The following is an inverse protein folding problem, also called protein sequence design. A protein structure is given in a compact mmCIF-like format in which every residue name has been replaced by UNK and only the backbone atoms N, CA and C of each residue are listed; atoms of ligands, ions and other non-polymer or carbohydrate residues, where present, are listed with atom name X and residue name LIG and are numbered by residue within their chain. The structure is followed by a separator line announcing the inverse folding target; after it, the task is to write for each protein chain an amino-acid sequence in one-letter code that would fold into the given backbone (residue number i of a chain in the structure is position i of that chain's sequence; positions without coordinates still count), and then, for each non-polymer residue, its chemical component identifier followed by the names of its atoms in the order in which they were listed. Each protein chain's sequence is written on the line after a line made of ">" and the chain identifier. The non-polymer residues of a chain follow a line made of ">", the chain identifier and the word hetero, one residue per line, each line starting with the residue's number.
data_IF_508326907206
#
_entry.id   IF_508326907206
#
_cell.length_a   1.000
_cell.length_b   1.000
_cell.length_c   1.000
_cell.angle_alpha   90.00
_cell.angle_beta   90.00
_cell.angle_gamma   90.00
#
_symmetry.space_group_name_H-M   'P 1'
#
loop_
_entity.id
_entity.type
_entity.pdbx_description
1 polymer ?
#
# COMPACT_ATOMS: atom_id res chain seq x y z
N UNK A 1 -14.67 10.79 10.28
CA UNK A 1 -14.89 11.84 9.65
C UNK A 1 -16.43 12.63 9.51
N UNK A 2 -15.78 14.23 9.99
CA UNK A 2 -17.59 14.81 9.78
C UNK A 2 -17.22 15.59 8.24
N UNK A 3 -18.88 14.90 7.70
CA UNK A 3 -18.88 15.46 6.17
C UNK A 3 -19.19 16.98 6.17
N UNK A 4 -18.20 17.40 5.41
CA UNK A 4 -18.64 18.78 5.05
C UNK A 4 -19.78 18.80 4.19
N UNK A 5 -20.56 19.21 4.05
CA UNK A 5 -22.18 19.03 3.50
C UNK A 5 -22.06 20.38 2.72
N UNK A 6 -21.20 21.70 3.45
CA UNK A 6 -21.53 22.68 3.15
C UNK A 6 -20.43 23.56 2.25
N UNK A 7 -20.76 23.58 0.96
CA UNK A 7 -19.80 25.01 0.33
C UNK A 7 -19.04 26.14 0.73
N UNK A 8 -19.87 26.50 1.90
CA UNK A 8 -19.10 27.66 2.52
C UNK A 8 -18.11 26.69 3.49
N UNK A 9 -18.18 26.01 4.35
CA UNK A 9 -16.97 24.92 4.91
C UNK A 9 -15.62 24.48 3.90
N UNK A 10 -16.39 24.12 3.16
CA UNK A 10 -15.10 23.45 1.87
C UNK A 10 -14.33 24.65 1.58
N UNK A 11 -14.77 26.31 0.80
CA UNK A 11 -14.07 27.33 0.38
C UNK A 11 -13.49 27.76 1.81
N UNK A 12 -13.95 27.62 2.85
CA UNK A 12 -13.40 27.97 4.02
C UNK A 12 -12.26 27.12 4.36
N UNK A 13 -12.00 25.66 4.64
CA UNK A 13 -11.36 24.85 4.62
C UNK A 13 -9.79 25.17 3.92
N UNK A 14 -10.12 25.58 2.12
CA UNK A 14 -9.37 25.95 1.05
C UNK A 14 -8.85 27.07 1.37
N UNK A 15 -9.22 28.42 1.47
CA UNK A 15 -8.81 29.89 1.91
C UNK A 15 -8.01 29.65 2.95
N UNK A 16 -8.43 28.58 4.43
CA UNK A 16 -8.14 28.88 5.49
C UNK A 16 -6.28 28.09 5.23
N UNK A 17 -5.93 27.06 4.08
CA UNK A 17 -4.90 26.88 4.26
C UNK A 17 -3.80 27.99 3.63
N UNK A 18 -4.50 28.51 2.51
CA UNK A 18 -3.61 30.12 2.07
C UNK A 18 -3.38 30.95 3.13
N UNK A 19 -4.03 30.92 4.24
CA UNK A 19 -4.46 31.80 4.86
C UNK A 19 -3.06 31.73 6.00
N UNK A 20 -3.00 30.25 6.75
CA UNK A 20 -1.64 29.60 7.47
C UNK A 20 -0.58 29.14 6.69
N UNK A 21 -0.28 29.34 5.49
CA UNK A 21 0.47 29.36 4.92
C UNK A 21 1.30 30.87 4.71
N UNK A 22 0.38 31.57 4.78
CA UNK A 22 0.94 33.31 4.66
C UNK A 22 0.82 33.82 5.97
N UNK A 23 0.62 33.40 7.21
CA UNK A 23 0.51 33.44 8.62
C UNK A 23 1.73 33.83 9.05
N UNK A 24 2.55 33.03 8.70
CA UNK A 24 4.63 33.15 9.14
C UNK A 24 5.33 34.54 8.19
N UNK A 25 4.39 35.06 7.81
CA UNK A 25 4.56 36.44 6.93
C UNK A 25 4.41 37.59 7.41
N UNK A 26 5.44 38.75 7.53
CA UNK A 26 5.08 39.51 8.20
C UNK A 26 3.95 40.78 7.92
N UNK A 27 3.28 40.63 6.77
CA UNK A 27 2.16 41.49 6.04
C UNK A 27 0.96 41.06 6.31
N UNK A 28 0.20 42.28 7.11
CA UNK A 28 -1.10 42.27 6.97
C UNK A 28 -1.97 41.89 6.25
N UNK A 29 -1.68 40.73 5.41
CA UNK A 29 -2.97 40.41 4.52
C UNK A 29 -4.27 40.81 5.03
N UNK A 30 -5.10 41.02 4.12
CA UNK A 30 -6.62 41.11 4.85
C UNK A 30 -7.23 39.84 4.64
N UNK A 31 -6.98 39.23 5.99
CA UNK A 31 -7.16 37.58 6.33
C UNK A 31 -8.78 36.68 6.31
N UNK A 32 -9.31 38.06 6.47
CA UNK A 32 -10.75 37.89 7.38
C UNK A 32 -12.38 37.97 6.51
N UNK A 33 -12.15 38.40 4.63
CA UNK A 33 -12.90 38.40 3.94
C UNK A 33 -13.17 36.64 3.55
N UNK A 34 -14.24 36.48 3.09
CA UNK A 34 -14.36 35.09 2.52
C UNK A 34 -14.30 35.28 1.11
N UNK A 35 -13.76 34.04 0.87
CA UNK A 35 -12.95 33.69 -0.64
C UNK A 35 -13.67 32.35 -0.82
N UNK A 36 -14.39 32.44 -2.45
CA UNK A 36 -14.47 30.97 -3.00
C UNK A 36 -13.86 30.23 -3.86
N UNK A 37 -13.58 29.22 -4.75
CA UNK A 37 -13.90 29.11 -6.46
C UNK A 37 -15.61 28.85 -6.65
N UNK A 38 -15.32 29.27 -7.88
CA UNK A 38 -16.47 29.47 -8.52
C UNK A 38 -16.81 28.73 -9.22
N UNK A 39 -18.21 27.86 -9.11
CA UNK A 39 -18.98 26.77 -8.93
C UNK A 39 -20.23 27.23 -9.75
N UNK A 40 -21.17 26.23 -10.47
CA UNK A 40 -22.31 26.47 -11.07
C UNK A 40 -23.09 25.51 -10.36
N UNK A 41 -24.52 25.65 -10.27
CA UNK A 41 -25.47 24.99 -9.58
C UNK A 41 -25.04 23.18 -9.59
N UNK A 42 -25.21 22.98 -10.76
CA UNK A 42 -24.75 21.79 -11.28
C UNK A 42 -23.95 21.19 -10.92
N UNK A 43 -22.50 21.55 -11.08
CA UNK A 43 -20.86 21.90 -10.25
C UNK A 43 -21.02 21.11 -9.14
N UNK A 44 -21.82 22.02 -8.22
CA UNK A 44 -22.26 21.62 -6.76
C UNK A 44 -23.29 20.76 -6.69
N UNK A 45 -23.98 20.28 -7.35
CA UNK A 45 -24.76 19.43 -7.30
C UNK A 45 -24.11 18.03 -7.68
N UNK A 46 -22.99 17.85 -8.47
CA UNK A 46 -22.08 16.47 -8.41
C UNK A 46 -20.88 16.43 -7.40
N UNK A 47 -20.68 17.73 -6.76
CA UNK A 47 -19.49 17.86 -5.96
C UNK A 47 -20.26 16.97 -4.85
N UNK A 48 -21.36 17.45 -4.59
CA UNK A 48 -22.06 16.84 -3.43
C UNK A 48 -22.53 15.58 -3.04
N UNK A 49 -22.54 15.02 -4.69
CA UNK A 49 -22.58 13.45 -5.00
C UNK A 49 -21.23 12.79 -5.00
N UNK A 50 -20.59 13.39 -4.79
CA UNK A 50 -19.04 12.88 -4.34
C UNK A 50 -18.94 12.15 -2.84
N UNK A 51 -18.35 11.00 -3.01
CA UNK A 51 -17.54 10.86 -1.02
C UNK A 51 -16.53 10.03 -1.51
N UNK A 52 -15.78 11.02 -0.68
CA UNK A 52 -14.41 10.47 -0.02
C UNK A 52 -14.72 9.10 1.19
N UNK A 53 -14.92 7.83 0.31
CA UNK A 53 -14.76 6.67 1.36
C UNK A 53 -13.85 5.82 2.23
N UNK A 54 -12.41 6.03 1.08
CA UNK A 54 -11.68 6.02 2.10
C UNK A 54 -10.15 6.61 1.86
N UNK A 55 -8.83 7.23 2.95
CA UNK A 55 -7.65 7.30 2.39
C UNK A 55 -6.44 6.90 2.99
N UNK A 56 -5.44 6.72 2.11
CA UNK A 56 -4.18 5.92 2.96
C UNK A 56 -3.02 6.82 2.76
N UNK A 57 -2.29 7.08 3.50
CA UNK A 57 -1.46 8.25 3.85
C UNK A 57 0.16 7.30 3.96
N UNK A 58 1.15 7.09 2.92
CA UNK A 58 2.28 6.31 2.59
C UNK A 58 3.07 7.25 3.45
N UNK A 59 4.66 6.83 4.10
CA UNK A 59 5.88 7.34 4.75
C UNK A 59 5.83 8.25 3.98
N UNK A 60 6.30 7.69 2.70
CA UNK A 60 6.93 9.03 1.82
C UNK A 60 6.02 10.29 1.41
N UNK A 61 4.87 10.80 2.45
CA UNK A 61 4.54 11.32 1.83
C UNK A 61 3.01 11.23 0.39
N UNK A 62 2.88 10.99 0.12
CA UNK A 62 1.98 10.45 -0.94
C UNK A 62 0.95 10.08 -0.05
N UNK A 63 -0.58 10.52 -0.36
CA UNK A 63 -1.94 10.26 0.00
C UNK A 63 -2.61 9.56 -1.15
N UNK A 64 -3.05 7.98 -0.76
CA UNK A 64 -4.59 7.58 -1.63
C UNK A 64 -5.83 8.20 -1.57
N UNK A 65 -6.57 7.80 -2.17
CA UNK A 65 -7.91 7.51 -1.76
C UNK A 65 -8.59 7.28 -2.52
N UNK A 66 -9.86 6.71 -2.17
CA UNK A 66 -11.34 6.50 -2.76
C UNK A 66 -12.51 7.09 -2.84
N UNK A 67 -12.83 7.49 -4.13
CA UNK A 67 -14.09 8.35 -4.07
C UNK A 67 -15.23 7.92 -4.92
N UNK A 68 -16.41 7.53 -4.30
CA UNK A 68 -17.51 7.00 -4.65
C UNK A 68 -18.42 8.08 -5.34
N UNK A 69 -19.05 7.98 -6.19
CA UNK A 69 -20.46 8.67 -7.02
C UNK A 69 -21.42 8.16 -6.62
N UNK A 70 -21.92 8.78 -5.65
CA UNK A 70 -23.59 8.30 -5.19
C UNK A 70 -24.31 8.57 -6.68
N UNK A 71 -24.24 9.35 -7.58
CA UNK A 71 -25.22 9.68 -8.77
C UNK A 71 -25.49 8.40 -9.51
N UNK A 72 -23.52 8.30 -10.71
CA UNK A 72 -23.32 7.33 -11.04
C UNK A 72 -23.16 5.99 -10.81
N UNK A 73 -22.91 5.44 -9.69
CA UNK A 73 -22.06 4.45 -8.28
C UNK A 73 -21.02 4.15 -9.05
N UNK A 74 -20.15 4.99 -9.61
CA UNK A 74 -19.03 4.94 -10.21
C UNK A 74 -18.02 4.97 -9.14
N UNK A 75 -16.59 4.47 -9.32
CA UNK A 75 -15.44 4.59 -8.28
C UNK A 75 -14.13 5.17 -8.80
N UNK A 76 -13.94 6.23 -7.88
CA UNK A 76 -12.57 6.70 -8.25
C UNK A 76 -11.78 6.63 -7.55
N UNK A 77 -10.00 5.99 -7.77
CA UNK A 77 -8.79 6.10 -6.84
C UNK A 77 -8.02 7.41 -7.22
N UNK A 78 -7.60 8.00 -6.52
CA UNK A 78 -6.90 9.46 -6.65
C UNK A 78 -5.51 9.16 -6.10
N UNK A 79 -4.43 9.44 -6.76
CA UNK A 79 -2.98 9.58 -5.47
C UNK A 79 -2.56 11.24 -5.98
N UNK A 80 -2.39 11.54 -4.62
CA UNK A 80 -1.61 13.11 -4.30
C UNK A 80 -0.56 13.37 -4.14
N UNK A 81 0.43 14.32 -4.34
CA UNK A 81 1.47 14.11 -4.55
C UNK A 81 3.01 14.15 -5.27
N UNK A 82 2.26 12.67 -6.41
CA UNK A 82 3.27 12.97 -7.23
C UNK A 82 3.71 13.49 -8.64
N UNK A 83 4.92 14.00 -8.39
CA UNK A 83 5.07 15.53 -9.07
C UNK A 83 5.31 16.09 -10.29
N UNK A 84 4.26 14.64 -11.10
CA UNK A 84 4.49 14.95 -12.99
C UNK A 84 3.20 14.49 -13.40
N UNK A 85 2.92 14.62 -14.74
CA UNK A 85 1.98 14.21 -15.05
C UNK A 85 2.80 12.96 -15.67
N UNK A 86 1.69 11.94 -15.37
CA UNK A 86 1.61 10.75 -15.80
C UNK A 86 0.76 10.07 -16.79
N UNK A 87 1.97 9.24 -17.49
CA UNK A 87 1.59 8.40 -18.57
C UNK A 87 1.86 7.23 -17.99
N UNK A 88 0.24 6.92 -18.00
CA UNK A 88 0.04 5.92 -17.11
C UNK A 88 -1.52 4.86 -18.02
N UNK A 89 -1.04 3.22 -18.36
CA UNK A 89 -1.72 2.61 -19.02
C UNK A 89 -2.06 1.67 -17.89
N UNK A 90 -3.32 1.17 -17.69
CA UNK A 90 -4.28 0.24 -16.99
C UNK A 90 -4.93 -0.48 -17.27
N UNK A 91 -5.30 -1.30 -17.25
CA UNK A 91 -6.73 -2.17 -17.26
C UNK A 91 -7.59 -1.46 -16.37
N UNK A 92 -7.27 -1.37 -15.08
CA UNK A 92 -7.86 -1.60 -13.86
C UNK A 92 -7.68 -0.26 -13.34
N UNK A 93 -6.73 0.93 -13.43
CA UNK A 93 -7.15 1.93 -13.29
C UNK A 93 -7.00 2.84 -14.37
N UNK A 94 -8.22 3.53 -14.88
CA UNK A 94 -8.26 4.60 -16.25
C UNK A 94 -7.99 5.78 -16.20
N UNK A 95 -7.27 6.63 -16.49
CA UNK A 95 -6.97 7.95 -16.01
C UNK A 95 -7.75 9.15 -16.20
N UNK A 96 -8.01 9.68 -15.69
CA UNK A 96 -9.09 10.60 -15.54
C UNK A 96 -8.90 12.24 -15.87
N UNK A 97 -9.05 13.47 -15.83
CA UNK A 97 -8.63 14.40 -15.69
C UNK A 97 -9.56 14.75 -14.11
N UNK A 98 -8.73 15.80 -13.32
CA UNK A 98 -9.60 16.29 -12.13
C UNK A 98 -10.32 17.41 -12.48
N UNK A 99 -10.97 17.34 -12.45
CA UNK A 99 -12.41 18.34 -12.60
C UNK A 99 -12.33 18.97 -11.27
N UNK A 100 -13.31 20.41 -11.46
CA UNK A 100 -13.22 21.01 -10.09
C UNK A 100 -14.05 20.46 -8.42
N UNK A 101 -14.56 19.33 -9.10
CA UNK A 101 -15.74 18.83 -8.20
C UNK A 101 -14.90 18.14 -7.26
N UNK A 102 -13.81 16.70 -7.90
CA UNK A 102 -12.95 16.11 -7.61
C UNK A 102 -12.01 17.03 -6.82
N UNK A 103 -11.18 18.07 -7.42
CA UNK A 103 -10.44 18.66 -6.64
C UNK A 103 -10.81 19.42 -5.30
N UNK A 104 -11.58 19.90 -5.25
CA UNK A 104 -12.81 20.69 -4.10
C UNK A 104 -12.87 19.39 -3.02
N UNK A 105 -13.35 18.22 -3.50
CA UNK A 105 -13.87 17.24 -2.48
C UNK A 105 -12.25 16.41 -2.21
N UNK A 106 -11.50 16.35 -2.51
CA UNK A 106 -10.00 15.44 -2.10
C UNK A 106 -9.37 16.65 -1.28
N UNK A 107 -9.44 18.08 -1.62
CA UNK A 107 -8.58 19.18 -0.79
C UNK A 107 -9.21 19.20 0.99
N UNK A 108 -11.03 19.13 0.06
CA UNK A 108 -11.43 20.09 2.02
C UNK A 108 -11.61 18.67 2.67
N UNK A 109 -11.94 17.50 2.13
CA UNK A 109 -12.25 16.19 3.00
C UNK A 109 -10.77 15.75 3.78
N UNK A 110 -9.91 15.66 2.71
CA UNK A 110 -8.38 14.86 3.24
C UNK A 110 -7.58 16.25 3.89
N UNK A 111 -8.08 17.54 3.26
CA UNK A 111 -7.62 18.60 4.74
C UNK A 111 -5.79 19.21 3.56
N UNK A 112 -5.91 19.00 2.69
CA UNK A 112 -4.48 18.93 1.87
C UNK A 112 -4.65 20.47 1.53
N UNK A 113 -2.72 20.48 2.26
CA UNK A 113 -2.46 22.17 2.40
C UNK A 113 -1.66 22.58 1.01
N UNK A 114 -1.73 23.85 0.59
CA UNK A 114 -1.23 24.25 -0.22
C UNK A 114 0.66 24.10 -0.05
N UNK A 115 1.25 23.67 -1.65
CA UNK A 115 2.57 23.39 -1.30
C UNK A 115 3.28 24.29 -0.55
N UNK A 116 4.40 23.95 0.39
CA UNK A 116 4.86 24.87 0.75
C UNK A 116 6.37 25.87 0.31
N UNK A 117 6.74 25.53 -1.09
CA UNK A 117 7.37 26.00 -2.09
C UNK A 117 6.23 26.76 -2.76
N UNK A 118 4.79 27.01 -2.72
CA UNK A 118 4.60 28.15 -3.31
C UNK A 118 4.55 29.74 -3.19
N UNK A 119 5.18 30.42 -4.24
CA UNK A 119 4.82 32.19 -4.10
C UNK A 119 4.33 32.40 -3.55
N UNK A 120 4.46 32.99 -2.18
CA UNK A 120 3.74 33.75 -1.53
C UNK A 120 3.08 35.01 -2.69
N UNK A 121 4.05 35.73 -3.40
CA UNK A 121 3.96 37.06 -3.84
C UNK A 121 2.60 37.13 -4.56
N UNK A 122 2.89 35.63 -5.53
CA UNK A 122 1.82 35.33 -6.39
C UNK A 122 0.34 35.10 -5.85
N UNK A 123 0.43 34.37 -4.52
CA UNK A 123 -0.72 33.95 -3.79
C UNK A 123 -1.59 35.28 -3.41
N UNK A 124 -0.46 36.19 -3.02
CA UNK A 124 -1.25 37.12 -2.31
C UNK A 124 -1.73 38.05 -3.42
N UNK A 125 -1.32 38.04 -4.82
CA UNK A 125 -2.16 39.03 -5.74
C UNK A 125 -3.04 38.20 -6.46
N UNK A 126 -3.20 37.14 -6.17
CA UNK A 126 -4.20 36.50 -7.57
C UNK A 126 -5.47 35.86 -6.50
N UNK A 127 -5.28 35.39 -5.64
CA UNK A 127 -5.94 34.49 -4.57
C UNK A 127 -6.75 35.41 -3.62
N UNK A 128 -5.45 36.42 -2.87
CA UNK A 128 -5.88 36.82 -1.62
C UNK A 128 -6.40 38.39 -1.97
N UNK A 129 -6.06 39.21 -2.72
CA UNK A 129 -6.30 40.56 -3.27
C UNK A 129 -7.66 40.60 -3.44
N UNK A 130 -8.67 39.58 -4.33
CA UNK A 130 -9.74 40.16 -4.60
C UNK A 130 -10.69 39.06 -3.48
N UNK A 131 -11.80 39.57 -2.73
CA UNK A 131 -13.45 38.77 -2.03
C UNK A 131 -14.36 39.07 -2.03
N UNK A 132 -15.17 38.66 -1.40
CA UNK A 132 -16.58 39.08 -1.49
C UNK A 132 -16.67 40.68 -1.54
N UNK A 133 -15.80 41.24 -0.85
CA UNK A 133 -15.68 42.49 -0.26
C UNK A 133 -15.74 43.61 -1.83
N UNK A 134 -14.85 43.12 -2.69
CA UNK A 134 -14.34 43.47 -4.25
C UNK A 134 -15.97 43.85 -4.80
N UNK A 135 -15.54 44.97 -5.93
CA UNK A 135 -16.71 45.34 -6.31
C UNK A 135 -16.78 44.37 -7.71
N UNK A 136 -17.61 43.75 -7.73
CA UNK A 136 -17.81 42.28 -9.22
C UNK A 136 -16.92 41.22 -8.79
N UNK A 137 -16.57 40.82 -7.87
CA UNK A 137 -15.78 39.49 -7.31
C UNK A 137 -17.09 38.44 -7.49
N UNK A 138 -16.55 37.44 -8.11
CA UNK A 138 -17.72 36.30 -8.87
C UNK A 138 -17.15 34.91 -7.93
N UNK A 139 -15.84 35.03 -7.63
CA UNK A 139 -15.15 33.77 -7.11
C UNK A 139 -14.08 33.78 -8.01
N UNK A 140 -12.80 32.94 -7.64
CA UNK A 140 -11.45 32.66 -7.82
C UNK A 140 -11.83 31.49 -9.06
N UNK A 141 -10.60 31.23 -10.20
CA UNK A 141 -11.28 30.35 -11.09
C UNK A 141 -10.45 29.25 -10.73
N UNK A 142 -10.42 27.37 -10.93
CA UNK A 142 -10.25 26.66 -10.56
C UNK A 142 -9.15 26.77 -11.24
N UNK A 143 -8.49 26.50 -12.05
CA UNK A 143 -7.25 26.23 -12.67
C UNK A 143 -5.87 27.69 -11.84
N UNK A 144 -6.75 28.74 -11.38
CA UNK A 144 -5.50 29.52 -10.42
C UNK A 144 -5.25 29.27 -9.33
N UNK A 145 -6.34 28.80 -8.74
CA UNK A 145 -5.91 27.85 -7.34
C UNK A 145 -5.37 26.74 -7.30
N UNK A 146 -6.12 25.68 -7.92
CA UNK A 146 -5.19 24.44 -8.30
C UNK A 146 -3.71 24.40 -8.38
N UNK A 147 -3.34 25.80 -8.46
CA UNK A 147 -1.66 25.62 -9.30
C UNK A 147 -0.40 25.21 -7.79
N UNK A 148 -1.68 25.64 -6.58
CA UNK A 148 -0.54 25.75 -5.47
C UNK A 148 -0.59 25.04 -4.53
N UNK A 149 -1.48 23.45 -4.71
CA UNK A 149 -2.05 22.77 -4.60
C UNK A 149 -0.83 21.37 -4.94
N UNK A 150 -0.62 20.65 -4.15
CA UNK A 150 -0.14 19.05 -4.94
C UNK A 150 -0.56 18.84 -5.77
N UNK A 151 -0.27 17.76 -6.96
CA UNK A 151 -1.01 17.29 -7.80
C UNK A 151 -1.56 16.04 -7.62
N UNK A 152 -3.11 16.14 -7.85
CA UNK A 152 -3.86 15.01 -8.11
C UNK A 152 -4.00 14.32 -9.40
N UNK A 153 -3.91 13.10 -9.04
CA UNK A 153 -3.98 11.92 -10.50
C UNK A 153 -5.28 11.24 -9.94
N UNK A 154 -5.99 11.68 -11.24
CA UNK A 154 -7.24 10.73 -10.80
C UNK A 154 -7.37 9.37 -11.60
N UNK A 155 -8.14 8.54 -11.45
CA UNK A 155 -8.69 7.03 -12.33
C UNK A 155 -10.22 6.34 -12.03
N UNK A 156 -10.43 6.59 -12.92
CA UNK A 156 -11.89 5.58 -12.89
C UNK A 156 -11.46 4.26 -12.61
N UNK A 157 -12.00 3.43 -11.74
CA UNK A 157 -11.80 2.24 -11.08
C UNK A 157 -12.46 1.11 -12.45
N UNK A 158 -11.96 0.47 -13.11
CA UNK A 158 -13.05 -0.22 -14.23
C UNK A 158 -13.64 -1.55 -13.51
N UNK A 159 -14.94 -1.41 -13.60
CA UNK A 159 -15.76 -2.75 -13.43
C UNK A 159 -15.48 -4.02 -14.05
N UNK A 160 -15.21 -4.82 -13.27
CA UNK A 160 -15.40 -6.56 -13.78
C UNK A 160 -13.55 -7.07 -14.00
N UNK A 161 -12.73 -6.06 -13.89
CA UNK A 161 -10.98 -6.37 -13.76
C UNK A 161 -10.82 -7.47 -12.60
N UNK A 162 -11.56 -6.78 -11.81
CA UNK A 162 -11.32 -7.79 -10.52
C UNK A 162 -12.22 -8.23 -9.68
N UNK A 163 -12.18 -9.15 -8.95
CA UNK A 163 -13.21 -9.83 -7.75
C UNK A 163 -13.73 -8.63 -6.96
N UNK A 164 -14.77 -8.06 -7.27
CA UNK A 164 -15.54 -6.96 -7.42
C UNK A 164 -14.87 -5.99 -6.35
N UNK A 165 -14.94 -4.77 -5.55
CA UNK A 165 -14.04 -4.23 -4.71
C UNK A 165 -12.60 -4.38 -4.12
N UNK A 166 -11.60 -4.03 -4.65
CA UNK A 166 -10.39 -3.92 -4.52
C UNK A 166 -10.43 -2.72 -3.54
N UNK A 167 -9.47 -3.27 -2.63
CA UNK A 167 -9.17 -2.30 -1.29
C UNK A 167 -8.30 -0.99 -1.96
N UNK A 168 -8.55 -0.36 -0.84
CA UNK A 168 -7.74 0.94 -1.79
C UNK A 168 -6.39 0.80 -1.16
N UNK A 169 -5.83 0.41 -0.22
CA UNK A 169 -4.20 0.01 -0.12
C UNK A 169 -3.88 -1.12 -1.08
N UNK A 170 -4.52 -1.67 -1.56
CA UNK A 170 -4.49 -2.48 -3.20
C UNK A 170 -4.25 -2.36 -4.35
N UNK A 171 -5.04 -0.90 -4.66
CA UNK A 171 -4.75 -0.05 -5.62
C UNK A 171 -3.82 1.01 -5.22
N UNK A 172 -3.61 1.59 -3.92
CA UNK A 172 -2.34 2.17 -4.04
C UNK A 172 -0.58 1.27 -3.93
N UNK A 173 -0.76 -0.07 -3.70
CA UNK A 173 0.39 -0.76 -4.51
C UNK A 173 0.27 -1.15 -5.55
N UNK A 174 -0.97 -1.39 -6.36
CA UNK A 174 -0.98 -1.64 -7.86
C UNK A 174 -0.26 -0.11 -8.78
N UNK A 175 -0.60 0.82 -8.64
CA UNK A 175 -0.53 1.72 -8.77
C UNK A 175 1.09 2.18 -9.10
N UNK A 176 1.76 1.83 -7.43
CA UNK A 176 3.24 2.15 -7.18
C UNK A 176 3.76 0.77 -7.78
N UNK A 177 3.40 -0.08 -8.34
CA UNK A 177 3.97 -1.13 -9.41
C UNK A 177 4.42 -0.42 -10.70
N UNK A 178 2.77 0.24 -11.07
CA UNK A 178 2.95 0.85 -12.44
C UNK A 178 4.10 1.80 -12.64
N UNK A 179 3.71 2.68 -11.88
CA UNK A 179 4.08 4.55 -12.16
C UNK A 179 5.35 4.47 -11.69
N UNK A 180 6.24 3.49 -10.81
CA UNK A 180 7.63 3.37 -9.85
C UNK A 180 7.88 4.56 -9.38
N UNK A 181 7.29 5.92 -9.62
CA UNK A 181 8.00 6.97 -8.73
C UNK A 181 7.13 6.65 -7.02
N UNK A 182 8.30 6.99 -5.99
CA UNK A 182 7.53 6.72 -5.05
C UNK A 182 8.29 5.44 -4.80
N UNK A 183 8.65 4.54 -5.24
CA UNK A 183 8.75 3.17 -4.78
C UNK A 183 10.61 3.38 -3.81
N UNK A 184 11.04 2.70 -3.22
CA UNK A 184 12.35 3.51 -2.52
C UNK A 184 13.40 2.51 -2.75
N UNK A 185 13.56 1.27 -3.26
CA UNK A 185 14.49 0.48 -4.21
C UNK A 185 14.57 0.51 -5.54
N UNK A 186 15.62 0.53 -6.37
CA UNK A 186 15.28 0.27 -7.55
C UNK A 186 14.59 -1.05 -7.87
N UNK A 187 13.56 -1.49 -8.42
CA UNK A 187 13.27 -3.07 -8.65
C UNK A 187 13.16 -3.42 -9.66
N UNK A 188 13.90 -4.03 -10.41
CA UNK A 188 13.58 -5.06 -11.74
C UNK A 188 12.36 -5.10 -11.85
N UNK A 189 11.58 -5.33 -13.89
CA UNK A 189 10.12 -5.68 -13.53
C UNK A 189 9.21 -6.69 -13.43
N UNK A 190 10.67 -7.99 -13.48
CA UNK A 190 9.92 -9.34 -12.76
C UNK A 190 9.36 -9.22 -11.58
N UNK A 191 9.70 -8.44 -10.60
CA UNK A 191 9.68 -8.38 -9.19
C UNK A 191 8.73 -7.57 -9.09
N UNK A 192 8.56 -6.44 -9.94
CA UNK A 192 7.07 -5.25 -9.59
C UNK A 192 5.84 -5.99 -10.04
N UNK A 193 6.08 -7.10 -11.37
CA UNK A 193 4.83 -7.99 -11.65
C UNK A 193 4.15 -8.75 -10.76
N UNK A 194 5.08 -9.40 -10.42
CA UNK A 194 4.60 -10.33 -9.03
C UNK A 194 3.67 -9.43 -8.04
N UNK A 195 4.33 -8.41 -7.50
CA UNK A 195 3.52 -7.53 -6.70
C UNK A 195 2.58 -7.21 -7.30
N UNK A 196 2.23 -6.87 -8.55
CA UNK A 196 1.05 -6.34 -9.08
C UNK A 196 0.31 -7.66 -8.86
N UNK A 197 0.55 -8.66 -9.68
CA UNK A 197 -0.37 -9.88 -9.23
C UNK A 197 -0.80 -10.05 -7.65
N UNK A 198 -0.07 -9.92 -6.93
CA UNK A 198 -0.11 -9.94 -5.43
C UNK A 198 -1.60 -9.24 -5.53
N UNK A 199 -1.26 -8.30 -5.24
CA UNK A 199 -2.22 -6.89 -5.10
C UNK A 199 -3.79 -7.07 -6.20
N UNK A 200 -3.35 -7.58 -7.03
CA UNK A 200 -4.41 -8.15 -7.71
C UNK A 200 -5.58 -8.94 -7.40
N UNK A 201 -4.97 -10.09 -6.58
CA UNK A 201 -5.31 -11.36 -6.23
C UNK A 201 -6.38 -11.29 -4.79
N UNK A 202 -6.13 -10.37 -4.26
CA UNK A 202 -6.85 -9.92 -2.95
C UNK A 202 -6.93 -11.00 -1.69
N UNK A 203 -5.97 -11.96 -1.85
CA UNK A 203 -5.96 -12.53 -0.46
C UNK A 203 -6.26 -11.74 0.95
N UNK A 204 -7.61 -12.29 1.62
CA UNK A 204 -7.76 -11.55 2.57
C UNK A 204 -6.85 -11.71 3.77
N UNK A 205 -6.13 -12.75 4.06
CA UNK A 205 -4.96 -13.22 4.61
C UNK A 205 -4.03 -12.26 4.93
N UNK A 206 -3.65 -11.54 3.81
CA UNK A 206 -2.74 -10.83 3.44
C UNK A 206 -2.76 -9.49 4.19
N UNK A 207 -1.29 -9.32 4.64
CA UNK A 207 -1.19 -7.57 5.37
C UNK A 207 -0.28 -6.65 3.93
N UNK A 208 -1.83 -6.40 3.72
CA UNK A 208 -1.29 -5.56 2.62
C UNK A 208 -0.53 -3.89 2.95
N UNK A 209 -0.50 -3.92 4.22
CA UNK A 209 -0.03 -2.70 4.53
C UNK A 209 1.60 -2.79 4.96
N UNK A 210 1.49 -4.15 5.46
CA UNK A 210 3.10 -4.43 5.09
C UNK A 210 3.61 -4.67 3.75
N UNK A 211 3.37 -5.27 2.64
CA UNK A 211 3.33 -5.18 1.63
C UNK A 211 3.92 -3.70 0.70
N UNK A 212 2.89 -2.93 0.86
CA UNK A 212 3.16 -1.17 0.61
C UNK A 212 4.12 -0.69 1.16
N UNK A 213 4.28 -1.21 2.58
CA UNK A 213 5.71 -0.57 2.96
C UNK A 213 7.01 -1.27 2.86
N UNK A 214 6.84 -2.34 2.14
CA UNK A 214 7.86 -3.51 1.59
C UNK A 214 8.08 -2.74 0.45
N UNK A 215 7.41 -1.67 -0.66
CA UNK A 215 7.56 -1.24 -1.83
C UNK A 215 8.34 0.22 -1.77
N UNK A 216 8.30 0.85 -0.73
CA UNK A 216 8.20 2.36 -0.39
C UNK A 216 9.69 2.28 0.28
N UNK A 217 10.61 0.92 1.20
CA UNK A 217 11.80 1.13 1.73
C UNK A 217 12.81 1.08 0.89
N UNK A 218 13.76 1.59 1.63
CA UNK A 218 14.89 2.18 1.01
C UNK A 218 15.86 0.89 0.61
N UNK A 219 15.95 0.08 1.76
CA UNK A 219 16.73 -0.85 2.00
C UNK A 219 16.06 -2.48 1.40
N UNK A 220 16.76 -3.29 0.62
CA UNK A 220 16.65 -4.51 0.39
C UNK A 220 16.40 -5.39 1.46
N UNK A 221 17.42 -5.46 2.28
CA UNK A 221 16.85 -6.04 3.66
C UNK A 221 15.60 -5.98 4.23
N UNK A 222 15.18 -4.97 4.09
CA UNK A 222 14.07 -4.53 5.12
C UNK A 222 12.70 -4.72 4.09
N UNK A 223 12.52 -4.89 2.52
CA UNK A 223 11.63 -5.14 1.93
C UNK A 223 11.67 -6.38 1.91
N UNK A 224 13.18 -7.49 1.80
CA UNK A 224 12.76 -9.18 1.65
C UNK A 224 12.49 -9.10 4.06
N UNK A 225 12.33 -8.55 4.61
CA UNK A 225 12.05 -8.59 5.89
C UNK A 225 10.70 -8.32 6.05
N UNK A 226 9.62 -7.42 5.18
CA UNK A 226 8.51 -7.14 5.39
C UNK A 226 7.79 -8.09 4.54
N UNK A 227 8.31 -8.67 3.13
CA UNK A 227 7.54 -9.85 2.64
C UNK A 227 7.47 -11.20 3.27
N UNK A 228 8.49 -11.15 4.26
CA UNK A 228 8.98 -12.25 4.89
C UNK A 228 8.14 -12.46 6.53
N UNK A 229 7.57 -11.88 6.76
CA UNK A 229 6.87 -11.10 7.84
C UNK A 229 5.35 -11.43 7.42
N UNK A 230 4.37 -11.22 6.17
CA UNK A 230 3.41 -11.71 5.77
C UNK A 230 3.55 -12.97 4.97
N UNK A 231 4.83 -13.87 5.22
CA UNK A 231 4.85 -15.12 4.90
C UNK A 231 4.82 -15.89 6.27
N UNK A 232 5.47 -15.49 6.96
CA UNK A 232 5.46 -16.37 8.74
C UNK A 232 4.14 -15.93 9.56
N UNK A 233 3.21 -15.44 9.06
CA UNK A 233 1.97 -15.64 9.91
C UNK A 233 1.20 -17.02 9.18
N UNK A 234 1.59 -17.40 8.10
CA UNK A 234 0.61 -18.81 7.67
C UNK A 234 1.44 -20.09 8.04
N UNK A 235 2.64 -20.15 8.61
CA UNK A 235 3.53 -20.90 9.18
C UNK A 235 2.88 -21.62 10.54
N UNK A 236 2.03 -21.19 11.45
CA UNK A 236 1.33 -21.52 12.36
C UNK A 236 0.15 -22.33 11.67
N UNK A 237 -0.67 -21.82 10.85
CA UNK A 237 -1.58 -22.15 10.25
C UNK A 237 -1.36 -23.54 9.48
N UNK A 238 -0.63 -23.70 8.75
CA UNK A 238 0.15 -24.54 7.73
C UNK A 238 -0.05 -25.77 8.49
N UNK A 239 0.75 -25.85 9.87
CA UNK A 239 1.20 -26.79 10.95
C UNK A 239 -0.24 -27.16 11.37
N UNK A 240 -1.10 -26.58 11.62
CA UNK A 240 -2.26 -26.73 12.40
C UNK A 240 -3.10 -27.35 11.44
N UNK A 241 -3.25 -26.93 10.70
CA UNK A 241 -4.43 -27.61 8.95
C UNK A 241 -3.95 -29.47 8.72
N UNK A 242 -2.39 -29.31 9.08
CA UNK A 242 -2.11 -31.24 8.71
C UNK A 242 -2.35 -31.63 9.74
N UNK A 243 -2.04 -30.93 10.79
CA UNK A 243 -2.63 -31.68 12.33
C UNK A 243 -4.24 -32.13 12.62
N UNK A 244 -4.85 -31.16 12.23
CA UNK A 244 -6.18 -31.34 12.05
C UNK A 244 -6.75 -32.41 10.81
N UNK A 245 -6.12 -32.29 9.79
CA UNK A 245 -5.84 -33.84 9.20
C UNK A 245 -5.41 -35.11 9.18
N UNK A 246 -4.71 -34.89 10.02
CA UNK A 246 -3.65 -36.00 10.90
C UNK A 246 -4.84 -36.65 11.99
N UNK A 247 -5.21 -35.71 12.77
CA UNK A 247 -6.43 -36.19 13.63
C UNK A 247 -8.00 -36.78 13.29
N UNK A 248 -7.95 -36.14 11.80
CA UNK A 248 -9.36 -36.48 11.13
C UNK A 248 -10.53 -36.18 12.14
N UNK A 249 -10.22 -34.91 12.59
CA UNK A 249 -11.60 -34.15 13.64
C UNK A 249 -12.07 -33.53 12.92
N UNK A 250 -13.60 -32.82 13.39
CA UNK A 250 -14.38 -32.17 13.08
C UNK A 250 -14.19 -30.81 13.86
N UNK A 251 -13.56 -30.44 14.29
CA UNK A 251 -12.75 -29.17 15.24
C UNK A 251 -12.63 -28.57 13.98
N UNK A 252 -12.95 -27.12 14.21
CA UNK A 252 -12.76 -25.94 13.92
C UNK A 252 -11.17 -25.45 14.14
N UNK A 253 -10.54 -24.92 12.60
CA UNK A 253 -8.89 -24.67 13.04
C UNK A 253 -8.51 -24.18 14.29
N UNK A 254 -9.29 -23.23 14.48
CA UNK A 254 -9.44 -22.03 16.14
C UNK A 254 -9.37 -23.14 17.51
N UNK A 255 -9.94 -24.27 17.58
CA UNK A 255 -10.03 -25.11 18.45
C UNK A 255 -9.13 -25.85 18.11
N UNK A 256 -8.83 -26.48 16.80
CA UNK A 256 -7.50 -27.26 17.07
C UNK A 256 -5.97 -26.44 17.70
N UNK A 257 -5.76 -25.50 16.93
CA UNK A 257 -4.99 -24.35 17.41
C UNK A 257 -4.76 -23.96 18.92
N UNK A 258 -5.78 -24.08 19.63
CA UNK A 258 -5.98 -23.27 21.33
C UNK A 258 -6.03 -24.98 21.66
N UNK A 259 -6.65 -25.63 21.40
CA UNK A 259 -5.67 -27.01 22.11
C UNK A 259 -4.42 -27.51 21.77
N UNK A 260 -3.72 -27.72 20.75
CA UNK A 260 -2.61 -27.55 19.95
C UNK A 260 -1.56 -26.89 21.31
N UNK A 261 -1.80 -25.67 21.50
CA UNK A 261 -1.25 -24.13 21.79
C UNK A 261 -1.02 -24.40 23.51
N UNK A 262 -2.79 -23.86 23.80
CA UNK A 262 -2.66 -24.19 24.85
C UNK A 262 -3.37 -25.17 26.29
N UNK A 263 -3.68 -26.26 26.21
CA UNK A 263 -3.42 -27.56 26.81
C UNK A 263 -2.31 -28.20 26.62
N UNK A 264 -1.74 -28.39 25.23
CA UNK A 264 -0.73 -29.27 25.08
C UNK A 264 0.99 -28.84 25.05
N UNK A 265 0.40 -27.69 25.13
CA UNK A 265 1.74 -26.47 25.42
C UNK A 265 2.74 -26.76 23.99
N UNK A 266 2.30 -26.87 23.10
CA UNK A 266 3.30 -27.73 21.60
C UNK A 266 3.25 -26.12 21.26
N UNK A 267 4.96 -26.06 20.68
CA UNK A 267 5.51 -24.83 20.28
C UNK A 267 5.77 -25.08 18.61
N UNK A 268 5.19 -24.34 17.81
CA UNK A 268 5.66 -24.27 16.72
C UNK A 268 7.29 -24.15 16.01
N UNK A 269 7.88 -24.50 15.50
CA UNK A 269 9.73 -24.76 14.92
C UNK A 269 9.52 -24.14 13.81
N UNK A 270 9.82 -22.73 13.91
CA UNK A 270 9.75 -22.11 12.45
C UNK A 270 10.83 -22.67 11.32
N UNK A 271 11.37 -23.06 11.66
CA UNK A 271 12.65 -23.71 10.63
C UNK A 271 12.34 -24.77 9.89
N UNK A 272 11.28 -26.07 10.44
CA UNK A 272 10.30 -26.92 10.29
C UNK A 272 8.94 -26.87 9.76
N UNK A 273 8.45 -25.42 9.72
CA UNK A 273 7.50 -25.07 8.84
C UNK A 273 8.40 -24.70 7.39
N UNK A 274 9.18 -23.95 7.79
CA UNK A 274 9.71 -23.19 6.17
C UNK A 274 10.19 -24.25 5.39
N UNK A 275 10.66 -25.56 5.94
CA UNK A 275 10.88 -26.37 5.00
C UNK A 275 9.85 -26.87 4.51
N UNK A 276 8.90 -27.09 4.89
CA UNK A 276 7.52 -27.96 4.69
C UNK A 276 7.19 -26.97 3.74
N UNK A 277 7.08 -25.57 3.77
CA UNK A 277 6.89 -24.32 2.85
C UNK A 277 7.43 -25.22 1.80
N UNK A 278 8.19 -24.64 1.42
CA UNK A 278 9.72 -25.37 0.54
C UNK A 278 9.66 -26.62 0.23
N UNK A 279 9.26 -27.67 0.60
CA UNK A 279 8.83 -29.37 0.00
C UNK A 279 7.41 -28.93 -0.95
N UNK A 280 6.39 -27.93 -0.71
CA UNK A 280 5.20 -28.35 -1.39
C UNK A 280 5.69 -26.96 -2.55
N UNK A 281 6.93 -25.98 -2.58
CA UNK A 281 7.11 -25.79 -3.89
C UNK A 281 7.15 -26.04 -4.91
N UNK A 282 7.32 -25.21 -6.02
CA UNK A 282 7.57 -25.82 -7.20
C UNK A 282 9.66 -25.81 -6.92
N UNK A 283 10.30 -26.85 -7.98
CA UNK A 283 11.38 -27.18 -8.08
C UNK A 283 12.17 -26.28 -8.86
N UNK A 284 11.33 -25.59 -9.23
CA UNK A 284 11.67 -24.41 -10.67
C UNK A 284 11.48 -23.06 -9.53
N UNK A 285 11.00 -22.79 -8.44
CA UNK A 285 11.47 -22.02 -7.92
C UNK A 285 12.24 -22.00 -6.65
N UNK A 286 12.24 -22.50 -6.10
CA UNK A 286 13.03 -22.90 -5.06
C UNK A 286 14.86 -22.69 -5.62
N UNK A 287 14.84 -23.36 -6.66
CA UNK A 287 16.65 -23.42 -7.44
C UNK A 287 16.90 -22.28 -7.86
N UNK A 288 16.01 -21.33 -7.57
CA UNK A 288 16.55 -20.23 -8.11
C UNK A 288 17.54 -19.73 -7.38
N UNK A 289 17.04 -19.84 -5.75
CA UNK A 289 17.99 -19.39 -4.87
C UNK A 289 19.62 -19.96 -4.95
N UNK A 290 19.45 -20.76 -5.71
CA UNK A 290 21.25 -21.39 -5.74
C UNK A 290 21.89 -20.61 -6.63
N UNK A 291 21.22 -19.76 -7.42
CA UNK A 291 21.61 -18.70 -8.21
C UNK A 291 22.36 -17.66 -7.37
N UNK A 292 22.51 -17.55 -6.48
CA UNK A 292 22.66 -16.05 -5.34
C UNK A 292 24.12 -16.68 -5.32
N UNK A 293 24.97 -15.87 -5.03
CA UNK A 293 26.12 -16.14 -5.09
C UNK A 293 26.66 -16.34 -3.92
N UNK A 294 26.05 -15.91 -2.72
CA UNK A 294 26.27 -15.90 -1.26
C UNK A 294 25.75 -17.70 -0.64
N UNK A 295 25.17 -18.05 -1.89
CA UNK A 295 24.73 -19.31 -1.64
C UNK A 295 25.72 -20.89 -1.18
N UNK A 296 25.68 -20.98 0.48
CA UNK A 296 26.64 -21.94 0.52
C UNK A 296 26.40 -23.08 0.42
N UNK A 297 26.80 -24.03 -0.76
CA UNK A 297 27.07 -25.40 -1.08
C UNK A 297 27.76 -25.70 -0.25
N UNK A 298 27.65 -25.85 1.15
CA UNK A 298 28.64 -26.57 1.78
C UNK A 298 28.18 -28.19 1.63
N UNK A 299 29.06 -28.80 0.45
CA UNK A 299 29.10 -30.36 1.07
C UNK A 299 29.57 -30.84 2.24
N UNK A 300 28.11 -31.02 3.24
CA UNK A 300 27.86 -31.46 4.39
C UNK A 300 27.90 -33.04 3.63
N UNK A 301 29.52 -33.19 4.09
CA UNK A 301 29.70 -35.43 4.44
C UNK A 301 28.53 -35.62 5.21
N UNK A 302 27.34 -35.86 5.12
CA UNK A 302 26.56 -36.95 5.46
C UNK A 302 25.18 -37.51 4.20
N UNK A 303 25.00 -38.19 4.54
CA UNK A 303 23.62 -38.78 3.62
C UNK A 303 22.50 -38.34 4.25
N UNK A 304 22.42 -36.57 4.69
CA UNK A 304 20.75 -36.24 4.75
C UNK A 304 20.91 -35.50 3.41
N UNK A 305 19.87 -36.30 2.59
CA UNK A 305 19.70 -35.51 0.88
C UNK A 305 19.54 -34.31 1.16
N UNK A 306 19.37 -34.23 -0.13
CA UNK A 306 19.29 -32.99 -0.76
C UNK A 306 18.05 -31.94 -0.41
N UNK A 307 16.85 -32.67 0.20
CA UNK A 307 15.87 -31.72 0.69
C UNK A 307 16.02 -30.87 1.50
N UNK A 308 15.83 -29.79 1.38
CA UNK A 308 15.45 -28.95 1.74
C UNK A 308 16.63 -27.55 2.09
N UNK A 309 17.93 -28.11 2.11
CA UNK A 309 18.88 -26.90 1.37
C UNK A 309 18.61 -25.58 1.06
N UNK A 310 17.57 -24.93 0.46
CA UNK A 310 16.95 -23.66 0.07
C UNK A 310 16.37 -23.16 0.79
N UNK A 311 15.60 -23.96 2.03
CA UNK A 311 14.62 -23.48 2.92
C UNK A 311 15.54 -23.32 4.02
N UNK A 312 16.56 -23.91 4.52
CA UNK A 312 17.21 -23.89 5.25
C UNK A 312 18.52 -22.79 4.75
N UNK A 313 19.06 -22.73 3.77
CA UNK A 313 19.65 -21.20 3.45
C UNK A 313 18.71 -20.03 3.95
N UNK A 314 17.14 -20.18 3.39
CA UNK A 314 16.82 -19.17 3.26
C UNK A 314 16.24 -18.35 4.82
N UNK A 315 16.11 -19.50 5.68
CA UNK A 315 15.78 -18.97 6.84
C UNK A 315 17.32 -18.35 7.25
N UNK A 316 18.01 -18.98 7.36
CA UNK A 316 19.23 -18.21 7.74
C UNK A 316 19.56 -16.91 7.26
N UNK A 317 19.09 -16.59 5.93
CA UNK A 317 19.81 -15.20 5.76
C UNK A 317 18.34 -14.20 6.67
N UNK A 318 16.95 -14.68 6.83
CA UNK A 318 16.31 -14.15 7.85
C UNK A 318 16.37 -13.93 8.99
N UNK A 319 17.91 -15.12 10.03
CA UNK A 319 18.08 -15.02 10.79
C UNK A 319 19.19 -13.72 11.19
N UNK A 320 19.95 -13.93 9.84
CA UNK A 320 21.21 -12.91 10.42
C UNK A 320 20.68 -11.36 10.24
N UNK A 321 19.61 -11.08 9.34
CA UNK A 321 19.05 -9.54 9.49
C UNK A 321 18.28 -9.62 10.61
N UNK A 322 17.35 -10.33 11.25
CA UNK A 322 16.97 -10.40 12.61
C UNK A 322 18.12 -9.97 13.48
N UNK A 323 19.34 -11.07 14.04
CA UNK A 323 19.78 -10.85 15.05
C UNK A 323 21.22 -10.24 15.15
N UNK A 324 21.24 -9.75 14.12
CA UNK A 324 22.31 -8.55 13.64
C UNK A 324 23.57 -9.15 14.22
N UNK A 325 24.11 -10.56 14.47
CA UNK A 325 24.99 -11.17 15.19
C UNK A 325 26.08 -10.57 14.94
N UNK A 326 26.98 -10.37 15.55
CA UNK A 326 28.36 -9.62 16.06
C UNK A 326 29.61 -10.20 15.64
N UNK A 327 28.98 -11.41 14.87
CA UNK A 327 30.33 -12.44 14.74
C UNK A 327 30.01 -13.06 13.49
N UNK A 328 30.06 -12.45 12.05
CA UNK A 328 30.25 -12.95 10.83
C UNK A 328 30.20 -11.52 10.03
N UNK A 329 30.52 -11.70 8.51
CA UNK A 329 30.79 -11.03 7.60
C UNK A 329 29.51 -10.18 7.50
N UNK A 330 29.00 -8.87 7.32
CA UNK A 330 28.04 -8.60 6.99
C UNK A 330 27.05 -8.77 5.96
N UNK A 331 25.89 -9.14 5.40
CA UNK A 331 25.33 -9.85 4.28
C UNK A 331 25.49 -8.58 3.41
N UNK A 332 26.66 -9.31 2.28
CA UNK A 332 26.39 -8.31 1.16
C UNK A 332 26.06 -9.14 0.52
N UNK A 333 25.10 -8.85 -0.31
CA UNK A 333 24.55 -9.05 -1.68
C UNK A 333 24.04 -8.37 -2.36
N UNK A 334 24.29 -8.86 -3.26
CA UNK A 334 24.60 -7.83 -4.73
C UNK A 334 23.22 -7.73 -5.52
N UNK A 335 22.53 -6.17 -5.86
CA UNK A 335 21.37 -6.00 -6.19
C UNK A 335 20.54 -7.42 -7.21
N UNK A 336 21.65 -8.00 -8.06
CA UNK A 336 20.85 -8.90 -8.79
C UNK A 336 20.52 -10.46 -7.71
N UNK A 337 21.28 -10.64 -6.65
CA UNK A 337 20.88 -11.42 -6.00
C UNK A 337 19.47 -10.83 -4.73
N UNK A 338 19.65 -10.02 -4.57
CA UNK A 338 18.37 -9.23 -3.46
C UNK A 338 17.18 -9.77 -4.84
N UNK A 339 17.57 -9.46 -6.25
CA UNK A 339 15.82 -9.58 -7.13
C UNK A 339 15.55 -11.07 -7.36
N UNK A 340 16.79 -11.85 -7.60
CA UNK A 340 16.29 -13.50 -7.07
C UNK A 340 15.35 -13.70 -5.57
N UNK A 341 16.24 -13.10 -4.53
CA UNK A 341 15.23 -13.69 -3.38
C UNK A 341 14.19 -12.93 -2.95
N UNK A 342 14.04 -11.73 -3.25
CA UNK A 342 12.75 -10.79 -3.54
C UNK A 342 11.60 -11.89 -4.04
N UNK A 343 12.02 -12.03 -5.59
CA UNK A 343 11.13 -12.95 -6.13
C UNK A 343 10.36 -13.97 -6.11
N UNK A 344 11.65 -14.63 -5.78
CA UNK A 344 11.42 -16.63 -4.68
C UNK A 344 10.20 -16.00 -3.36
N UNK A 345 10.71 -15.03 -2.71
CA UNK A 345 10.15 -14.30 -1.59
C UNK A 345 8.42 -14.22 -1.99
N UNK A 346 8.43 -13.52 -3.19
CA UNK A 346 6.79 -13.00 -3.28
C UNK A 346 5.86 -14.31 -4.16
N UNK A 347 7.08 -15.42 -4.65
CA UNK A 347 6.43 -16.41 -5.11
C UNK A 347 5.71 -17.21 -3.62
N UNK A 348 7.20 -17.51 -2.87
CA UNK A 348 6.39 -18.80 -1.84
C UNK A 348 5.03 -17.33 -1.19
N UNK A 349 5.03 -15.91 -0.80
CA UNK A 349 4.35 -15.51 -0.54
C UNK A 349 2.49 -15.74 -1.01
N UNK A 350 2.91 -15.81 -2.62
CA UNK A 350 1.27 -15.82 -3.23
C UNK A 350 1.07 -17.40 -3.00
N UNK A 351 1.68 -18.18 -2.82
CA UNK A 351 1.63 -20.18 -2.56
C UNK A 351 0.85 -19.70 -1.31
N UNK A 352 1.24 -19.38 -0.48
CA UNK A 352 1.30 -19.63 0.84
C UNK A 352 0.00 -19.04 1.23
N UNK A 353 -0.72 -18.07 0.95
CA UNK A 353 -1.92 -17.23 0.65
C UNK A 353 -2.66 -17.89 0.16
N UNK A 354 -2.34 -18.05 -1.39
CA UNK A 354 -3.57 -19.36 -2.10
C UNK A 354 -3.87 -20.58 -1.06
N UNK A 355 -2.66 -21.24 -0.62
CA UNK A 355 -2.68 -22.49 0.37
C UNK A 355 -3.97 -21.92 1.24
N UNK A 356 -3.72 -20.89 2.19
CA UNK A 356 -4.68 -20.82 2.80
C UNK A 356 -6.15 -20.13 2.41
N UNK A 357 -6.31 -19.57 1.19
CA UNK A 357 -7.56 -19.73 0.64
C UNK A 357 -8.41 -20.76 0.36
N UNK A 358 -7.93 -21.69 -0.64
CA UNK A 358 -8.18 -22.78 -0.81
C UNK A 358 -8.33 -23.74 0.25
N UNK A 359 -8.10 -23.70 1.54
CA UNK A 359 -8.28 -24.64 2.96
C UNK A 359 -9.63 -23.60 3.56
N UNK A 360 -9.75 -22.54 3.44
CA UNK A 360 -10.66 -21.81 3.76
C UNK A 360 -9.95 -21.67 5.52
N UNK A 361 -8.71 -21.15 5.41
CA UNK A 361 -8.20 -20.60 6.50
C UNK A 361 -8.61 -18.82 6.67
N UNK A 362 -9.29 -18.30 7.84
CA UNK A 362 -9.89 -17.11 7.58
C UNK A 362 -8.49 -16.07 8.34
N UNK A 363 -8.94 -15.06 7.87
CA UNK A 363 -7.73 -13.46 8.09
C UNK A 363 -8.15 -13.45 9.69
N UNK A 364 -9.61 -13.72 10.05
CA UNK A 364 -9.66 -14.12 11.67
C UNK A 364 -8.76 -14.97 12.21
N UNK A 365 -8.72 -16.48 12.05
CA UNK A 365 -7.66 -17.40 12.50
C UNK A 365 -6.43 -16.35 12.57
N UNK A 366 -6.06 -16.44 11.58
CA UNK A 366 -4.84 -15.39 11.54
C UNK A 366 -4.17 -14.32 12.37
N UNK A 367 -5.14 -13.59 12.46
CA UNK A 367 -4.99 -12.34 13.35
C UNK A 367 -4.82 -12.65 14.59
N UNK A 368 -5.79 -13.95 15.42
CA UNK A 368 -5.64 -14.86 16.37
C UNK A 368 -4.60 -15.45 16.82
N UNK A 369 -3.83 -15.92 16.18
CA UNK A 369 -2.34 -16.84 15.64
C UNK A 369 -1.65 -15.53 15.79
N UNK A 370 -1.34 -14.07 15.64
CA UNK A 370 -1.10 -13.11 16.17
C UNK A 370 -1.10 -12.45 17.15
N UNK A 371 -1.73 -12.39 17.72
CA UNK A 371 -2.38 -12.41 19.07
C UNK A 371 -1.10 -12.90 20.42
N UNK A 372 -1.42 -14.43 20.51
CA UNK A 372 -0.69 -15.24 20.94
C UNK A 372 1.05 -16.06 20.40
#
# INVERSE_FOLDING_TARGET
>A
MKRMTNFIGMNKSIFQGFYDLMNEYPREVRLHAPRWISLNDEEKAFCNGLYLKDFFKLENGLVSCLIEDSINTDKYFAIIGVEKDIEFYSEILIPQSVTKEFFFRIVCDLAIQPRESSDRYSIENELLFESRETVGYAGHEYDVVKKYFPYIHLFKIQEGYVESDMPLINLTGYFLCEHKEGIGVGYCEEVLVQYKEIFTLNFETLNYNALVRSLINIYYKDVFMDIYRCIEYLYKAYNINEIKKNLKTTLSLDDVYSTVTSQLGYRFIESKSINKIFQDMPSSVTTKLRNIELFEEKEEEEEEKEDGKEAKWFYKIRNSLVHGRRMEKELQLEEKDWFVLLGVSLEILKMVHQYAKDHNISGDFIHQIQKN
#
